data_IF_073490385505
#
_entry.id   IF_073490385505
#
_cell.length_a   1.000
_cell.length_b   1.000
_cell.length_c   1.000
_cell.angle_alpha   90.00
_cell.angle_beta   90.00
_cell.angle_gamma   90.00
#
_symmetry.space_group_name_H-M   'P 1'
#
loop_
_entity.id
_entity.type
_entity.pdbx_description
1 polymer ?
#
# COMPACT_ATOMS: atom_id res chain seq x y z
N UNK A 1 -33.20 9.52 0.30
CA UNK A 1 -32.09 10.30 -0.42
C UNK A 1 -31.64 10.92 0.58
N UNK A 2 -30.50 10.57 1.05
CA UNK A 2 -29.39 11.07 2.25
C UNK A 2 -28.34 12.42 1.69
N UNK A 3 -28.52 13.47 2.13
CA UNK A 3 -27.64 14.56 1.52
C UNK A 3 -26.03 14.69 1.48
N UNK A 4 -25.76 14.02 1.23
CA UNK A 4 -23.88 14.02 1.49
C UNK A 4 -23.70 15.15 2.08
N UNK A 5 -23.40 15.01 3.19
CA UNK A 5 -23.15 16.62 4.21
C UNK A 5 -21.56 17.21 3.64
N UNK A 6 -20.97 17.73 3.46
CA UNK A 6 -19.54 18.02 3.55
C UNK A 6 -19.29 18.29 4.72
N UNK A 7 -18.24 17.06 4.94
CA UNK A 7 -17.31 16.94 6.52
C UNK A 7 -16.51 17.14 6.10
N UNK A 8 -15.71 18.35 4.91
CA UNK A 8 -14.13 18.62 5.00
C UNK A 8 -13.62 19.20 6.02
N UNK A 9 -14.80 19.63 6.60
CA UNK A 9 -13.94 20.75 7.96
C UNK A 9 -14.45 20.41 9.04
N UNK A 10 -14.89 18.63 9.26
CA UNK A 10 -14.96 18.25 10.34
C UNK A 10 -13.76 17.54 11.24
N UNK A 11 -13.19 17.75 12.04
CA UNK A 11 -11.96 16.99 12.91
C UNK A 11 -12.67 15.84 12.30
N UNK A 12 -11.40 14.63 11.69
CA UNK A 12 -12.14 13.03 11.28
C UNK A 12 -12.29 12.23 12.71
N UNK A 13 -11.64 12.88 13.78
CA UNK A 13 -11.66 12.16 15.27
C UNK A 13 -13.57 12.21 15.83
N UNK A 14 -13.89 13.38 15.08
CA UNK A 14 -15.44 13.82 15.17
C UNK A 14 -16.60 13.20 14.22
N UNK A 15 -16.15 12.54 13.28
CA UNK A 15 -16.99 12.34 12.34
C UNK A 15 -17.48 10.53 12.78
N UNK A 16 -18.74 9.97 12.21
CA UNK A 16 -18.86 9.25 12.65
C UNK A 16 -18.12 7.90 12.05
N UNK A 17 -18.76 6.49 11.65
CA UNK A 17 -17.51 5.28 11.43
C UNK A 17 -17.86 5.43 9.75
N UNK A 18 -19.29 5.97 9.65
CA UNK A 18 -20.17 5.90 8.01
C UNK A 18 -19.42 6.86 7.65
N UNK A 19 -19.06 7.74 7.93
CA UNK A 19 -18.74 9.15 7.40
C UNK A 19 -17.30 8.73 7.15
N UNK A 20 -16.54 8.14 8.08
CA UNK A 20 -15.03 8.35 7.65
C UNK A 20 -14.34 7.31 7.64
N UNK A 21 -15.46 6.16 7.06
CA UNK A 21 -15.49 5.17 6.02
C UNK A 21 -15.52 6.07 4.11
N UNK A 22 -16.74 6.35 4.29
CA UNK A 22 -16.88 7.15 2.46
C UNK A 22 -15.98 8.23 2.60
N UNK A 23 -15.07 8.95 4.00
CA UNK A 23 -14.00 10.02 3.61
C UNK A 23 -12.83 9.34 2.92
N UNK A 24 -12.47 7.42 3.38
CA UNK A 24 -11.55 7.25 3.17
C UNK A 24 -11.34 6.77 2.15
N UNK A 25 -12.42 6.58 1.50
CA UNK A 25 -12.46 6.09 0.49
C UNK A 25 -12.52 6.92 -0.81
N UNK A 26 -12.47 8.36 -0.43
CA UNK A 26 -11.96 9.20 -1.70
C UNK A 26 -10.68 9.11 -2.42
N UNK A 27 -10.25 9.39 -3.14
CA UNK A 27 -8.76 9.31 -3.92
C UNK A 27 -8.11 10.68 -3.80
N UNK A 28 -8.63 11.92 -3.68
CA UNK A 28 -8.67 13.50 -3.70
C UNK A 28 -8.51 14.08 -1.96
N UNK A 29 -8.03 13.38 -1.39
CA UNK A 29 -7.91 13.79 -0.14
C UNK A 29 -6.76 14.25 0.01
N UNK A 30 -6.68 15.53 0.84
CA UNK A 30 -5.21 15.80 1.40
C UNK A 30 -4.34 15.13 2.11
N UNK A 31 -3.39 15.24 1.94
CA UNK A 31 -2.08 14.50 2.95
C UNK A 31 -2.66 14.69 4.63
N UNK A 32 -3.01 15.79 5.04
CA UNK A 32 -3.69 15.84 6.28
C UNK A 32 -4.76 15.60 6.56
N UNK A 33 -5.46 14.90 6.12
CA UNK A 33 -6.66 13.96 6.08
C UNK A 33 -6.35 12.97 6.02
N UNK A 34 -5.72 12.05 5.08
CA UNK A 34 -4.98 10.75 5.11
C UNK A 34 -4.58 10.24 6.26
N UNK A 35 -3.70 11.18 7.19
CA UNK A 35 -2.63 11.16 8.27
C UNK A 35 -3.71 10.91 9.32
N UNK A 36 -4.75 12.00 9.26
CA UNK A 36 -5.78 11.93 10.60
C UNK A 36 -6.58 10.50 10.56
N UNK A 37 -7.24 9.91 9.03
CA UNK A 37 -7.47 8.78 9.03
C UNK A 37 -7.03 7.56 9.13
N UNK A 38 -5.78 7.56 9.10
CA UNK A 38 -4.93 6.70 9.15
C UNK A 38 -4.44 6.48 11.13
N UNK A 39 -4.81 7.13 12.08
CA UNK A 39 -4.89 6.90 13.48
C UNK A 39 -6.31 6.68 13.65
N UNK A 40 -7.34 6.53 12.52
CA UNK A 40 -8.82 5.35 13.43
C UNK A 40 -8.88 4.10 12.96
N UNK A 41 -9.99 3.31 13.21
CA UNK A 41 -9.88 1.99 13.02
C UNK A 41 -9.96 1.61 11.51
N UNK A 42 -10.63 2.92 10.74
CA UNK A 42 -11.09 3.07 9.41
C UNK A 42 -10.32 3.20 8.42
N UNK A 43 -8.53 2.79 9.33
CA UNK A 43 -7.13 2.76 8.20
C UNK A 43 -7.34 2.01 6.99
N UNK A 44 -7.88 0.97 7.08
CA UNK A 44 -7.93 -0.27 6.32
C UNK A 44 -8.37 0.34 4.73
N UNK A 45 -9.50 1.11 4.74
CA UNK A 45 -10.25 1.81 3.70
C UNK A 45 -8.76 2.40 2.47
N UNK A 46 -7.93 2.76 3.23
CA UNK A 46 -6.72 4.02 2.80
C UNK A 46 -6.16 2.98 1.87
N UNK A 47 -5.96 2.07 2.09
CA UNK A 47 -4.94 1.06 1.30
C UNK A 47 -5.29 0.63 0.32
N UNK A 48 -6.53 0.90 -0.14
CA UNK A 48 -7.47 0.71 -1.51
C UNK A 48 -6.84 1.94 -2.58
N UNK A 49 -5.85 2.62 -2.24
CA UNK A 49 -5.35 3.90 -2.72
C UNK A 49 -4.46 3.71 -2.76
N UNK A 50 -3.69 2.76 -4.46
CA UNK A 50 -2.42 2.69 -4.59
C UNK A 50 -1.11 3.97 -4.85
N UNK A 51 -1.37 4.55 -4.42
CA UNK A 51 -0.92 5.86 -4.84
C UNK A 51 -0.36 6.90 -3.75
N UNK A 52 -1.30 6.16 -2.13
CA UNK A 52 -1.15 6.55 -0.49
C UNK A 52 0.30 7.04 -0.33
N UNK A 53 0.62 8.01 0.15
CA UNK A 53 2.31 8.57 0.70
C UNK A 53 2.78 7.88 1.67
N UNK A 54 4.22 7.31 1.38
CA UNK A 54 4.50 6.77 2.44
C UNK A 54 4.86 7.10 3.83
N UNK A 55 4.32 8.35 4.09
CA UNK A 55 4.30 8.86 5.26
C UNK A 55 2.64 8.40 5.90
N UNK A 56 2.04 8.45 5.61
CA UNK A 56 0.64 7.84 5.67
C UNK A 56 0.89 6.20 5.78
N UNK A 57 1.61 5.62 5.06
CA UNK A 57 1.66 4.16 5.56
C UNK A 57 2.61 4.16 6.74
N UNK A 58 3.34 4.84 7.01
CA UNK A 58 4.16 4.57 8.42
C UNK A 58 3.68 5.16 9.06
N UNK A 59 2.47 6.37 9.00
CA UNK A 59 1.57 6.51 10.23
C UNK A 59 0.49 5.19 10.54
N UNK A 60 -0.31 4.79 9.43
CA UNK A 60 -1.20 3.49 9.86
C UNK A 60 -0.09 2.22 10.78
N UNK A 61 1.43 2.04 10.26
CA UNK A 61 1.89 1.31 11.03
C UNK A 61 2.47 1.54 12.21
N UNK A 62 2.59 3.23 12.79
CA UNK A 62 2.75 3.56 14.25
C UNK A 62 1.85 3.32 14.85
N UNK A 63 0.32 3.65 14.37
CA UNK A 63 -0.82 3.40 15.13
C UNK A 63 -1.88 1.79 15.07
N UNK A 64 -1.26 1.20 14.08
CA UNK A 64 -1.62 -0.31 13.96
C UNK A 64 -0.45 -1.06 13.65
N UNK A 65 0.11 -1.50 14.80
CA UNK A 65 0.90 -2.94 14.06
C UNK A 65 0.55 -3.98 13.48
N UNK A 66 -0.55 -4.23 13.38
CA UNK A 66 -1.43 -5.27 12.88
C UNK A 66 -1.35 -5.13 11.93
N UNK A 67 -1.17 -3.97 10.91
CA UNK A 67 -1.55 -3.62 9.56
C UNK A 67 -0.32 -4.26 8.43
N UNK A 68 0.60 -4.29 9.31
CA UNK A 68 2.08 -4.84 8.70
C UNK A 68 2.21 -5.62 7.45
N UNK A 69 1.11 -6.41 7.59
CA UNK A 69 1.04 -7.80 6.80
C UNK A 69 -0.07 -6.80 5.24
N UNK A 70 -0.62 -5.98 5.92
CA UNK A 70 -1.73 -5.31 4.40
C UNK A 70 -0.55 -4.11 3.55
N UNK A 71 0.52 -3.36 4.77
CA UNK A 71 1.18 -2.23 4.31
C UNK A 71 2.17 -3.10 3.78
N UNK A 72 2.86 -4.35 3.82
CA UNK A 72 3.76 -4.42 3.31
C UNK A 72 3.88 -4.91 1.64
N UNK A 73 2.36 -5.18 1.30
CA UNK A 73 1.40 -5.71 -0.19
C UNK A 73 1.64 -4.51 -0.96
N UNK A 74 1.72 -3.25 -0.67
CA UNK A 74 1.09 -1.50 -0.81
C UNK A 74 2.38 -1.53 -1.75
N UNK A 75 1.90 -0.89 -3.13
CA UNK A 75 2.95 -0.45 -3.81
C UNK A 75 3.89 0.75 -3.35
N UNK A 76 3.56 1.42 -2.61
CA UNK A 76 4.47 2.40 -1.45
C UNK A 76 4.85 2.15 -0.25
N UNK A 77 4.73 1.05 0.26
CA UNK A 77 5.59 0.78 1.35
C UNK A 77 6.82 0.47 1.25
N UNK A 78 7.70 0.74 1.94
CA UNK A 78 9.06 0.65 2.60
C UNK A 78 9.39 -0.47 1.85
N UNK A 79 10.92 -0.81 0.82
CA UNK A 79 11.66 -2.00 0.33
C UNK A 79 11.75 -3.37 1.30
N UNK A 80 12.06 -2.91 2.53
CA UNK A 80 12.67 -3.70 3.23
C UNK A 80 10.94 -4.17 3.57
N UNK A 81 10.32 -3.59 4.41
CA UNK A 81 8.45 -4.04 4.31
C UNK A 81 7.89 -5.16 3.11
N UNK A 82 8.20 -4.78 1.65
CA UNK A 82 7.70 -5.28 1.23
C UNK A 82 8.17 -6.57 0.58
N UNK A 83 9.85 -6.73 0.57
CA UNK A 83 10.38 -7.91 0.92
C UNK A 83 9.55 -9.26 1.70
N UNK A 84 9.05 -8.13 2.64
CA UNK A 84 8.55 -9.80 4.00
C UNK A 84 6.88 -10.09 3.16
N UNK A 85 6.45 -9.89 2.09
CA UNK A 85 5.30 -9.74 1.20
C UNK A 85 5.50 -10.87 0.46
N UNK A 86 4.28 -12.02 0.39
CA UNK A 86 3.93 -12.94 0.24
C UNK A 86 3.85 -12.81 -1.66
N UNK A 87 4.72 -13.16 -2.67
CA UNK A 87 5.02 -12.79 -4.06
C UNK A 87 3.29 -13.16 -4.43
N UNK A 88 2.77 -13.65 -3.92
CA UNK A 88 1.28 -13.88 -4.87
C UNK A 88 0.35 -12.87 -4.21
N UNK A 89 0.22 -12.31 -3.17
CA UNK A 89 -0.24 -11.05 -2.75
C UNK A 89 0.12 -9.59 -3.15
N UNK A 90 1.16 -9.73 -4.14
CA UNK A 90 1.51 -8.69 -4.67
C UNK A 90 1.09 -8.15 -6.06
N UNK A 91 0.15 -7.01 -6.12
CA UNK A 91 -0.26 -6.68 -7.41
C UNK A 91 0.76 -5.51 -8.55
N UNK A 92 0.77 -5.96 -9.59
CA UNK A 92 1.78 -5.45 -10.50
C UNK A 92 1.94 -4.09 -10.52
N UNK A 93 1.06 -2.92 -9.30
CA UNK A 93 1.98 -1.91 -9.58
C UNK A 93 2.66 -1.91 -8.19
N UNK A 94 3.38 -2.83 -7.47
CA UNK A 94 3.98 -2.95 -6.49
C UNK A 94 4.94 -3.70 -6.85
N UNK A 95 5.17 -4.54 -7.61
CA UNK A 95 6.17 -4.70 -8.46
C UNK A 95 7.33 -4.17 -8.93
N UNK A 96 6.00 -3.30 -10.15
CA UNK A 96 6.81 -2.00 -10.87
C UNK A 96 7.21 -1.02 -9.79
N UNK A 97 6.64 -0.74 -8.96
CA UNK A 97 7.06 0.37 -7.62
C UNK A 97 8.76 -0.65 -6.85
N UNK A 98 8.25 -1.55 -6.86
CA UNK A 98 9.42 -2.04 -5.91
C UNK A 98 10.74 -2.27 -7.29
N UNK A 99 10.49 -2.58 -8.59
CA UNK A 99 11.73 -2.29 -9.32
C UNK A 99 12.16 -1.32 -9.59
N UNK A 100 11.63 0.07 -10.02
CA UNK A 100 12.02 1.30 -10.21
C UNK A 100 12.54 1.51 -9.21
N UNK A 101 12.53 1.40 -7.70
CA UNK A 101 13.44 1.58 -6.79
C UNK A 101 14.27 0.92 -6.57
N UNK A 102 14.18 -0.51 -7.03
CA UNK A 102 15.77 -1.09 -7.40
C UNK A 102 16.29 -1.05 -8.49
N UNK A 103 16.19 0.15 -8.84
CA UNK A 103 16.85 0.60 -10.35
C UNK A 103 16.94 0.14 -11.33
N UNK A 104 16.10 -0.73 -11.45
CA UNK A 104 15.74 -1.92 -12.63
C UNK A 104 15.38 -1.37 -13.70
N UNK A 105 15.80 -1.52 -15.10
CA UNK A 105 14.89 -0.37 -16.34
C UNK A 105 15.06 -1.09 -17.37
N UNK A 106 14.32 -1.52 -18.43
CA UNK A 106 13.75 -1.85 -19.23
C UNK A 106 13.93 -3.17 -19.85
N UNK A 107 14.65 -3.59 -20.05
CA UNK A 107 14.83 -5.52 -20.02
C UNK A 107 15.00 -6.29 -18.66
N UNK A 108 15.59 -5.52 -18.06
CA UNK A 108 15.77 -6.30 -16.68
C UNK A 108 14.46 -5.98 -15.99
N UNK A 109 13.73 -4.85 -15.95
CA UNK A 109 12.12 -4.81 -15.02
C UNK A 109 11.24 -5.66 -16.31
N UNK A 110 11.18 -5.79 -17.66
CA UNK A 110 10.44 -6.90 -17.85
C UNK A 110 10.82 -7.85 -17.45
N UNK A 111 12.19 -8.66 -17.45
CA UNK A 111 12.67 -9.81 -16.79
C UNK A 111 11.79 -10.05 -15.20
N UNK A 112 12.09 -9.28 -14.46
CA UNK A 112 11.95 -9.24 -13.74
C UNK A 112 10.35 -9.66 -13.04
N UNK A 113 9.38 -8.91 -13.47
CA UNK A 113 8.23 -8.52 -13.89
C UNK A 113 7.81 -10.06 -14.10
N UNK A 114 8.30 -10.58 -15.64
CA UNK A 114 7.91 -11.76 -15.77
C UNK A 114 7.89 -12.90 -15.39
N UNK A 115 9.85 -13.01 -14.13
CA UNK A 115 9.92 -13.48 -13.43
C UNK A 115 9.26 -14.03 -12.20
N UNK A 116 9.00 -13.20 -11.67
CA UNK A 116 7.62 -12.74 -10.51
C UNK A 116 6.62 -13.36 -10.72
N UNK A 117 5.71 -13.39 -12.08
CA UNK A 117 4.82 -13.68 -12.00
C UNK A 117 5.11 -15.38 -12.46
N UNK A 118 5.89 -15.72 -13.02
CA UNK A 118 6.05 -17.38 -13.31
C UNK A 118 6.76 -18.05 -12.00
N UNK A 119 7.04 -17.27 -11.15
CA UNK A 119 7.50 -17.82 -9.50
C UNK A 119 6.02 -17.31 -8.54
N UNK A 120 5.28 -17.00 -8.96
CA UNK A 120 3.59 -17.04 -8.36
C UNK A 120 3.22 -18.83 -7.91
N UNK A 121 2.60 -19.08 -7.45
CA UNK A 121 2.83 -20.11 -6.41
C UNK A 121 3.52 -20.63 -5.71
N UNK A 122 5.04 -20.35 -6.02
CA UNK A 122 6.06 -21.11 -5.34
C UNK A 122 5.46 -20.70 -3.61
N UNK A 123 5.84 -20.15 -3.75
CA UNK A 123 5.25 -20.06 -1.75
C UNK A 123 6.49 -18.64 -1.44
N UNK A 124 7.06 -17.91 -2.18
CA UNK A 124 8.15 -17.07 -2.05
C UNK A 124 7.38 -15.71 -1.49
N UNK A 125 8.19 -15.00 -0.60
CA UNK A 125 8.68 -13.88 -0.58
C UNK A 125 9.00 -12.63 -1.91
N UNK A 126 8.93 -11.66 -1.77
CA UNK A 126 9.54 -10.69 -2.57
C UNK A 126 10.85 -10.69 -2.97
N UNK A 127 11.35 -11.10 -1.23
CA UNK A 127 12.42 -10.98 -1.17
C UNK A 127 13.34 -11.98 -1.23
N UNK A 128 13.03 -13.04 -1.29
CA UNK A 128 13.53 -14.30 -2.12
C UNK A 128 13.62 -14.07 -3.22
N UNK A 129 12.45 -14.13 -4.14
CA UNK A 129 11.95 -14.10 -5.24
C UNK A 129 13.31 -12.97 -5.32
N UNK A 130 13.68 -12.24 -5.29
CA UNK A 130 14.32 -10.73 -5.21
C UNK A 130 15.74 -10.98 -5.31
N UNK A 131 16.42 -12.13 -4.47
CA UNK A 131 17.81 -12.95 -4.22
C UNK A 131 17.54 -13.54 -5.68
N UNK A 132 16.88 -14.40 -5.50
CA UNK A 132 17.09 -15.57 -6.61
C UNK A 132 17.10 -14.60 -8.13
N UNK A 133 16.34 -13.66 -8.32
CA UNK A 133 16.77 -12.73 -9.90
C UNK A 133 18.03 -12.50 -9.59
N UNK A 134 18.17 -12.21 -8.75
CA UNK A 134 19.57 -10.89 -8.59
C UNK A 134 20.95 -11.48 -8.68
N UNK A 135 20.66 -12.98 -8.57
CA UNK A 135 21.71 -13.65 -8.63
C UNK A 135 22.14 -14.35 -9.81
N UNK A 136 21.39 -14.37 -10.56
CA UNK A 136 21.05 -14.71 -11.81
C UNK A 136 21.65 -13.86 -13.03
#
# INVERSE_FOLDING_TARGET
MVTERDVSDVPVEDLAPDERFMLAGRPDLPVATRLALAGTPDWSELLIHHDLEPEVLAEILTQHPEARADVAVHPNADLELMETAPLDQLIQPALERYAGRRGLTGERESAFRSGAEAARGRGLTLGEFWREFSES
#
